data_IF_646710925292
#
_entry.id   IF_646710925292
#
_cell.length_a   1.000
_cell.length_b   1.000
_cell.length_c   1.000
_cell.angle_alpha   90.00
_cell.angle_beta   90.00
_cell.angle_gamma   90.00
#
_symmetry.space_group_name_H-M   'P 1'
#
loop_
_entity.id
_entity.type
_entity.pdbx_description
1 polymer ?
#
# COMPACT_ATOMS: atom_id res chain seq x y z
N UNK A 1 14.04 -15.83 -30.11
CA UNK A 1 13.93 -16.12 -28.30
C UNK A 1 13.39 -15.37 -27.80
N UNK A 2 11.81 -15.53 -27.45
CA UNK A 2 10.51 -14.69 -27.45
C UNK A 2 10.81 -13.48 -25.72
N UNK A 3 10.69 -12.27 -26.73
CA UNK A 3 10.60 -11.16 -26.11
C UNK A 3 8.72 -11.07 -25.62
N UNK A 4 8.93 -11.35 -24.51
CA UNK A 4 7.43 -11.22 -23.58
C UNK A 4 7.61 -10.93 -22.10
N UNK A 5 8.34 -9.64 -22.47
CA UNK A 5 8.01 -8.95 -20.84
C UNK A 5 6.36 -7.94 -20.95
N UNK A 6 5.71 -8.65 -19.92
CA UNK A 6 4.49 -7.52 -19.66
C UNK A 6 5.20 -7.29 -18.36
N UNK A 7 5.40 -6.26 -18.50
CA UNK A 7 6.01 -5.14 -17.22
C UNK A 7 4.57 -4.47 -17.45
N UNK A 8 3.77 -4.68 -15.66
CA UNK A 8 3.15 -4.25 -15.37
C UNK A 8 3.73 -2.59 -14.70
N UNK A 9 2.79 -1.55 -15.33
CA UNK A 9 2.94 -0.40 -14.81
C UNK A 9 2.12 0.59 -14.01
N UNK A 10 2.01 0.71 -12.99
CA UNK A 10 1.02 1.50 -12.42
C UNK A 10 1.26 2.90 -11.80
N UNK A 11 0.22 3.94 -12.74
CA UNK A 11 0.18 5.46 -12.77
C UNK A 11 -1.21 5.30 -11.62
N UNK A 12 -0.78 6.69 -11.38
CA UNK A 12 -1.89 7.51 -10.90
C UNK A 12 -2.30 8.46 -10.98
N UNK A 13 -3.62 7.97 -11.95
CA UNK A 13 -4.32 8.96 -12.99
C UNK A 13 -5.44 9.57 -11.97
N UNK A 14 -5.17 10.62 -11.46
CA UNK A 14 -6.53 11.00 -10.32
C UNK A 14 -6.23 9.90 -8.63
N UNK A 15 -8.09 9.94 -8.67
CA UNK A 15 -8.35 9.34 -7.64
C UNK A 15 -8.44 7.81 -7.80
N UNK A 16 -8.10 7.04 -8.31
CA UNK A 16 -7.85 5.36 -9.16
C UNK A 16 -6.58 4.92 -9.44
N UNK A 17 -6.54 3.53 -9.10
CA UNK A 17 -5.27 3.29 -9.46
C UNK A 17 -5.55 2.29 -10.45
N UNK A 18 -4.87 2.36 -11.79
CA UNK A 18 -5.24 1.79 -13.28
C UNK A 18 -3.37 0.81 -13.26
N UNK A 19 -3.78 -0.20 -13.95
CA UNK A 19 -2.69 -1.28 -14.48
C UNK A 19 -2.71 -0.56 -15.75
N UNK A 20 -1.38 -0.13 -15.89
CA UNK A 20 -1.27 0.36 -17.15
C UNK A 20 -0.45 -1.06 -17.92
N UNK A 21 -0.82 -1.02 -19.38
CA UNK A 21 -0.52 -2.21 -20.07
C UNK A 21 0.40 -2.54 -20.66
N UNK A 22 1.14 -1.07 -20.94
CA UNK A 22 2.55 -0.91 -21.77
C UNK A 22 3.16 0.31 -21.18
N UNK A 23 4.58 0.27 -21.08
CA UNK A 23 5.80 1.10 -20.41
C UNK A 23 5.77 2.39 -21.55
N UNK A 24 5.96 1.52 -22.95
CA UNK A 24 6.46 2.64 -24.13
C UNK A 24 5.43 3.05 -24.65
N UNK A 25 3.92 2.83 -24.48
CA UNK A 25 2.93 4.19 -24.97
C UNK A 25 2.87 5.12 -24.25
N UNK A 26 3.13 4.76 -22.82
CA UNK A 26 2.80 5.23 -21.53
C UNK A 26 4.20 6.71 -21.44
N UNK A 27 5.54 6.19 -21.84
CA UNK A 27 6.60 7.06 -22.13
C UNK A 27 6.10 8.04 -23.23
N UNK A 28 5.91 7.61 -24.28
CA UNK A 28 6.00 8.42 -25.69
C UNK A 28 4.38 9.53 -25.26
N UNK A 29 3.60 8.71 -24.96
CA UNK A 29 2.12 9.70 -24.43
C UNK A 29 2.42 10.87 -23.28
N UNK A 30 3.38 10.60 -22.61
CA UNK A 30 3.46 11.14 -21.24
C UNK A 30 4.55 12.50 -21.43
N UNK A 31 5.56 12.09 -22.77
CA UNK A 31 6.87 13.18 -22.66
C UNK A 31 6.28 13.58 -23.99
N UNK A 32 5.37 13.16 -25.22
CA UNK A 32 4.85 14.08 -26.22
C UNK A 32 3.54 14.78 -25.31
N UNK A 33 3.33 14.74 -24.30
CA UNK A 33 2.45 15.49 -23.93
C UNK A 33 2.87 16.72 -23.02
N UNK A 34 4.06 16.96 -22.25
CA UNK A 34 4.63 17.79 -21.16
C UNK A 34 5.99 18.15 -21.63
N UNK A 35 7.21 17.57 -22.14
CA UNK A 35 8.01 18.04 -22.33
C UNK A 35 8.96 17.71 -23.97
N UNK A 36 9.40 18.53 -24.77
CA UNK A 36 10.25 17.87 -25.92
C UNK A 36 11.46 17.35 -25.53
N UNK A 37 12.09 17.88 -24.22
CA UNK A 37 13.77 17.94 -23.69
C UNK A 37 13.87 16.53 -23.09
N UNK A 38 12.80 15.54 -23.00
CA UNK A 38 13.47 14.68 -21.90
C UNK A 38 14.32 13.22 -23.23
N UNK A 39 15.40 13.16 -23.14
CA UNK A 39 16.03 12.43 -24.06
C UNK A 39 16.04 10.42 -23.53
N UNK A 40 15.85 9.81 -24.49
CA UNK A 40 15.64 8.48 -24.69
C UNK A 40 16.89 7.52 -23.74
N UNK A 41 16.47 6.82 -22.42
CA UNK A 41 17.11 5.84 -21.93
C UNK A 41 17.92 4.87 -22.95
N UNK A 42 19.60 5.11 -22.98
CA UNK A 42 19.71 4.11 -23.98
C UNK A 42 19.33 2.54 -23.36
N UNK A 43 19.22 1.58 -24.31
CA UNK A 43 18.80 0.23 -23.70
C UNK A 43 20.11 -1.01 -22.84
N UNK A 44 20.74 -0.01 -22.54
CA UNK A 44 22.36 -0.85 -22.29
C UNK A 44 21.69 -1.10 -20.53
N UNK A 45 21.46 -2.24 -20.28
CA UNK A 45 21.79 -2.88 -19.29
C UNK A 45 22.98 -2.58 -17.94
N UNK A 46 22.67 -2.16 -16.95
CA UNK A 46 23.38 -1.88 -15.59
C UNK A 46 22.21 -3.28 -14.27
N UNK A 47 22.33 -3.81 -13.72
CA UNK A 47 22.22 -4.75 -12.96
C UNK A 47 20.97 -4.07 -11.78
N UNK A 48 20.86 -2.56 -11.75
CA UNK A 48 20.32 -1.52 -11.10
C UNK A 48 19.71 -0.54 -11.21
N UNK A 49 18.27 -1.03 -11.40
CA UNK A 49 17.81 -0.04 -12.77
C UNK A 49 17.00 1.38 -11.57
N UNK A 50 17.23 2.06 -12.01
CA UNK A 50 17.16 3.23 -11.73
C UNK A 50 15.44 3.73 -11.26
N UNK A 51 14.87 4.42 -10.28
CA UNK A 51 13.87 5.33 -10.05
C UNK A 51 13.56 6.28 -10.72
N UNK A 52 12.66 6.85 -11.68
CA UNK A 52 12.14 7.97 -12.16
C UNK A 52 11.20 8.49 -11.59
N UNK A 53 11.40 9.75 -10.85
CA UNK A 53 10.65 10.53 -10.19
C UNK A 53 9.92 11.71 -11.28
N UNK A 54 8.93 11.80 -11.73
CA UNK A 54 7.96 12.79 -12.32
C UNK A 54 7.68 13.77 -11.80
N UNK A 55 7.71 15.49 -11.31
CA UNK A 55 7.17 16.46 -10.35
C UNK A 55 6.64 17.04 -11.87
N UNK A 56 5.39 17.27 -11.95
CA UNK A 56 4.72 17.84 -12.65
C UNK A 56 3.71 18.85 -11.22
N UNK A 57 3.73 20.09 -11.24
CA UNK A 57 3.51 20.70 -9.96
C UNK A 57 2.10 20.80 -9.32
N UNK A 58 1.38 19.49 -9.80
CA UNK A 58 0.15 18.62 -9.00
C UNK A 58 0.11 17.37 -9.19
N UNK A 59 0.84 16.45 -9.65
CA UNK A 59 0.69 15.25 -9.75
C UNK A 59 1.90 14.31 -9.42
N UNK A 60 2.37 13.89 -8.65
CA UNK A 60 3.57 12.73 -9.02
C UNK A 60 2.72 11.30 -8.76
N UNK A 61 3.34 10.90 -10.20
CA UNK A 61 3.38 9.06 -10.23
C UNK A 61 4.27 8.92 -9.71
N UNK A 62 4.25 7.43 -9.04
CA UNK A 62 5.57 6.39 -9.11
C UNK A 62 5.70 5.57 -9.55
N UNK A 63 7.09 5.24 -10.40
CA UNK A 63 7.01 4.32 -11.02
C UNK A 63 7.75 3.07 -9.99
N UNK A 64 6.71 2.38 -9.91
CA UNK A 64 7.78 0.71 -9.07
C UNK A 64 7.56 -0.22 -10.09
N UNK A 65 8.50 -0.33 -9.97
CA UNK A 65 9.37 -1.64 -11.54
C UNK A 65 8.83 -2.51 -10.24
N UNK A 66 8.57 -3.52 -10.36
CA UNK A 66 8.35 -5.13 -9.79
C UNK A 66 9.24 -6.12 -10.54
N UNK A 67 11.01 -6.18 -10.06
CA UNK A 67 11.53 -7.73 -10.76
C UNK A 67 10.24 -8.48 -10.78
N UNK A 68 10.34 -9.38 -11.50
CA UNK A 68 9.54 -10.57 -11.29
C UNK A 68 10.45 -11.42 -10.07
N UNK A 69 9.54 -11.35 -9.02
CA UNK A 69 9.51 -12.09 -7.73
C UNK A 69 9.09 -13.52 -8.49
N UNK A 70 10.01 -14.84 -7.83
CA UNK A 70 9.51 -16.11 -8.06
C UNK A 70 7.60 -16.09 -7.89
N UNK A 71 7.20 -16.67 -8.72
CA UNK A 71 5.97 -17.10 -8.44
C UNK A 71 5.06 -17.29 -7.45
N UNK A 72 4.70 -16.45 -6.18
CA UNK A 72 4.02 -16.48 -5.14
C UNK A 72 3.43 -18.13 -5.48
N UNK A 73 3.61 -18.96 -4.42
CA UNK A 73 2.70 -20.21 -4.20
C UNK A 73 1.11 -19.90 -3.69
N UNK A 74 0.95 -18.49 -2.90
CA UNK A 74 0.16 -18.03 -2.09
C UNK A 74 -0.96 -17.66 -3.01
N UNK A 75 -2.04 -18.42 -2.63
CA UNK A 75 -3.51 -18.55 -3.93
C UNK A 75 -4.64 -17.75 -2.57
N UNK A 76 -5.49 -17.18 -3.35
CA UNK A 76 -6.39 -16.92 -2.66
C UNK A 76 -7.38 -18.63 -2.24
N UNK A 77 -8.05 -18.97 -1.53
CA UNK A 77 -8.53 -19.87 -0.80
C UNK A 77 -9.90 -19.53 -0.54
N UNK A 78 -10.67 -20.46 -0.04
CA UNK A 78 -12.02 -20.43 0.37
C UNK A 78 -12.87 -18.78 -0.10
N UNK A 79 -12.96 -18.19 -0.87
CA UNK A 79 -13.36 -17.55 -1.53
C UNK A 79 -14.76 -17.47 -1.13
N UNK A 80 -15.64 -16.57 -0.76
CA UNK A 80 -17.45 -16.62 -0.79
C UNK A 80 -17.31 -15.50 -0.64
N UNK A 81 -19.25 -15.39 -1.41
CA UNK A 81 -19.48 -14.08 -0.92
C UNK A 81 -20.48 -14.15 0.28
N UNK A 82 -20.69 -13.19 0.83
CA UNK A 82 -21.02 -13.40 2.01
C UNK A 82 -22.69 -11.62 2.10
N UNK A 83 -23.28 -11.79 3.28
CA UNK A 83 -24.41 -10.47 3.04
C UNK A 83 -23.83 -9.63 4.46
N UNK A 84 -23.64 -8.64 4.12
CA UNK A 84 -23.84 -7.01 5.22
C UNK A 84 -23.86 -7.89 6.74
N UNK A 85 -24.50 -8.49 6.77
CA UNK A 85 -25.36 -8.85 8.44
C UNK A 85 -23.71 -9.58 8.90
N UNK A 86 -23.28 -10.51 7.96
CA UNK A 86 -22.08 -11.37 8.24
C UNK A 86 -20.74 -10.70 8.91
N UNK A 87 -21.17 -9.56 7.92
CA UNK A 87 -19.63 -8.58 8.06
C UNK A 87 -19.90 -7.47 8.95
N UNK A 88 -20.94 -7.24 9.34
CA UNK A 88 -21.10 -5.68 10.09
C UNK A 88 -20.60 -5.85 11.51
N UNK A 89 -20.23 -6.75 12.31
CA UNK A 89 -18.93 -6.42 13.12
C UNK A 89 -17.93 -6.26 12.93
N UNK A 90 -17.51 -6.66 11.31
CA UNK A 90 -15.95 -6.28 10.75
C UNK A 90 -16.22 -5.12 10.73
N UNK A 91 -16.86 -4.48 10.01
CA UNK A 91 -17.05 -2.87 9.50
C UNK A 91 -17.21 -2.17 10.88
N UNK A 92 -17.92 -2.47 12.12
CA UNK A 92 -18.08 -1.83 12.96
C UNK A 92 -16.60 -1.72 13.67
N UNK A 93 -16.10 -2.60 13.67
CA UNK A 93 -14.76 -2.83 14.24
C UNK A 93 -13.56 -1.82 13.05
N UNK A 94 -13.45 -1.87 12.28
CA UNK A 94 -12.90 -1.04 11.05
C UNK A 94 -12.84 -0.07 11.53
N UNK A 95 -14.11 0.51 11.75
CA UNK A 95 -15.02 2.06 11.33
C UNK A 95 -14.34 2.71 12.89
N UNK A 96 -14.26 2.04 13.92
CA UNK A 96 -13.48 2.97 15.37
C UNK A 96 -12.52 2.95 14.98
N UNK A 97 -11.52 1.58 14.16
CA UNK A 97 -9.86 1.92 13.86
C UNK A 97 -9.20 3.05 13.52
N UNK A 98 -10.65 2.95 12.37
CA UNK A 98 -9.93 4.27 11.45
C UNK A 98 -10.58 5.84 11.52
N UNK A 99 -11.51 5.88 12.96
CA UNK A 99 -12.40 6.84 13.24
C UNK A 99 -13.55 7.66 12.25
N UNK A 100 -14.14 6.10 11.40
CA UNK A 100 -14.55 7.14 9.70
C UNK A 100 -15.98 6.13 9.52
N UNK A 101 -16.84 6.38 9.59
CA UNK A 101 -18.28 5.34 9.27
C UNK A 101 -17.87 5.18 7.57
N UNK A 102 -17.99 3.66 7.45
CA UNK A 102 -18.34 3.82 6.11
C UNK A 102 -19.54 2.98 5.70
N UNK A 103 -20.92 2.84 4.72
CA UNK A 103 -21.14 1.94 4.53
C UNK A 103 -20.95 1.21 2.91
N UNK A 104 -21.31 0.12 3.49
CA UNK A 104 -21.31 -0.64 2.48
C UNK A 104 -21.91 -1.91 2.02
N UNK A 105 -22.87 -1.63 2.70
CA UNK A 105 -24.76 -2.83 2.56
C UNK A 105 -25.45 -3.01 1.19
N UNK A 106 -24.75 -1.89 0.41
CA UNK A 106 -25.10 -2.01 -0.87
C UNK A 106 -24.03 -2.74 -1.94
N UNK A 107 -22.96 -2.97 -1.52
CA UNK A 107 -21.97 -3.89 -2.25
C UNK A 107 -21.81 -4.87 -2.43
N UNK A 108 -21.00 -5.64 -3.11
CA UNK A 108 -20.84 -7.05 -3.34
C UNK A 108 -19.46 -7.26 -2.45
N UNK A 109 -19.81 -7.82 -1.32
CA UNK A 109 -19.23 -8.58 -0.32
C UNK A 109 -18.25 -10.22 -0.27
N UNK A 110 -17.08 -10.04 -0.40
CA UNK A 110 -16.71 -11.61 -0.32
C UNK A 110 -15.78 -11.77 0.60
N UNK A 111 -15.88 -12.86 1.34
CA UNK A 111 -14.58 -13.35 2.26
C UNK A 111 -13.69 -14.07 1.64
N UNK A 112 -12.68 -14.36 2.09
CA UNK A 112 -11.43 -15.37 1.61
C UNK A 112 -10.42 -15.38 2.38
N UNK A 113 -9.43 -16.34 2.04
CA UNK A 113 -7.90 -16.32 3.24
C UNK A 113 -7.04 -16.27 2.45
N UNK A 114 -6.00 -15.52 2.37
CA UNK A 114 -4.83 -15.05 2.22
C UNK A 114 -3.64 -15.64 3.38
N UNK A 115 -2.74 -16.72 2.84
CA UNK A 115 -1.26 -16.57 3.91
C UNK A 115 -2.10 -16.43 5.30
N UNK A 116 -2.84 -17.63 5.61
CA UNK A 116 -3.22 -17.68 7.05
C UNK A 116 -4.13 -16.44 7.55
N UNK A 117 -4.05 -15.29 6.38
CA UNK A 117 -5.34 -13.89 6.88
C UNK A 117 -6.54 -14.21 6.44
N UNK A 118 -7.62 -13.94 7.15
CA UNK A 118 -8.92 -13.75 6.90
C UNK A 118 -8.68 -12.42 5.89
N UNK A 119 -9.57 -12.38 4.80
CA UNK A 119 -9.72 -10.77 3.97
C UNK A 119 -11.09 -10.44 3.68
N UNK A 120 -11.21 -9.34 3.61
CA UNK A 120 -12.89 -9.01 3.06
C UNK A 120 -12.48 -8.14 1.69
N UNK A 121 -12.90 -8.62 1.24
CA UNK A 121 -13.30 -7.98 -0.17
C UNK A 121 -14.48 -7.24 -0.41
N UNK A 122 -14.98 -5.84 -1.42
CA UNK A 122 -15.68 -4.96 -1.17
C UNK A 122 -15.38 -4.20 -2.99
N UNK A 123 -16.52 -4.96 -3.67
CA UNK A 123 -16.48 -5.27 -5.30
C UNK A 123 -15.28 -5.53 -6.15
N UNK A 124 -15.18 -7.20 -5.15
CA UNK A 124 -13.79 -7.52 -5.80
C UNK A 124 -12.54 -7.21 -5.71
N UNK A 125 -12.54 -5.93 -4.70
CA UNK A 125 -11.43 -5.44 -4.24
C UNK A 125 -11.11 -5.80 -2.65
N UNK A 126 -9.52 -6.03 -2.39
CA UNK A 126 -9.09 -6.94 -1.04
C UNK A 126 -9.09 -5.13 0.02
N UNK A 127 -9.89 -4.64 0.55
CA UNK A 127 -9.89 -3.68 1.49
C UNK A 127 -9.93 -3.69 3.07
N UNK A 128 -9.95 -5.03 2.78
CA UNK A 128 -9.60 -5.10 5.14
C UNK A 128 -8.80 -6.96 4.67
N UNK A 129 -8.14 -6.63 6.00
CA UNK A 129 -7.08 -8.15 6.59
C UNK A 129 -7.53 -8.18 8.00
N UNK A 130 -7.44 -9.44 8.65
CA UNK A 130 -7.50 -9.82 9.70
C UNK A 130 -5.63 -10.18 10.40
N UNK A 131 -5.30 -9.02 11.41
CA UNK A 131 -4.29 -9.53 11.55
C UNK A 131 -4.41 -9.78 13.13
N UNK A 132 -2.93 -10.95 12.93
CA UNK A 132 -2.87 -11.52 14.74
C UNK A 132 -1.84 -10.77 15.25
N UNK A 133 -2.21 -10.11 16.37
CA UNK A 133 -1.24 -9.46 17.45
C UNK A 133 -0.94 -10.65 18.14
N UNK A 134 -0.21 -10.42 19.20
CA UNK A 134 0.27 -11.42 20.14
C UNK A 134 -1.08 -11.43 21.50
N UNK A 135 -1.91 -10.72 21.30
CA UNK A 135 -2.52 -11.21 22.44
C UNK A 135 -4.38 -10.95 21.99
N UNK A 136 -4.57 -10.70 20.33
CA UNK A 136 -6.04 -10.63 19.48
C UNK A 136 -5.97 -10.84 18.36
N UNK A 137 -6.83 -11.08 17.38
CA UNK A 137 -6.93 -10.43 15.95
C UNK A 137 -7.74 -9.60 15.70
N UNK A 138 -7.52 -8.84 14.84
CA UNK A 138 -8.12 -7.37 14.63
C UNK A 138 -8.51 -7.07 13.24
N UNK A 139 -9.25 -6.98 12.99
CA UNK A 139 -9.21 -6.32 11.31
C UNK A 139 -8.84 -4.90 11.03
N UNK A 140 -8.04 -4.84 10.14
CA UNK A 140 -7.94 -3.58 9.37
C UNK A 140 -7.93 -3.10 8.00
N UNK A 141 -7.78 -2.12 7.99
CA UNK A 141 -8.02 -2.03 6.24
C UNK A 141 -6.01 -2.70 5.64
N UNK A 142 -6.33 -3.00 4.51
CA UNK A 142 -5.23 -2.69 3.68
C UNK A 142 -4.69 -1.50 2.97
N UNK A 143 -3.69 -1.57 2.33
CA UNK A 143 -3.00 -0.30 1.57
C UNK A 143 -4.30 0.05 0.69
N UNK A 144 -5.10 -0.21 -0.02
CA UNK A 144 -6.12 -0.48 -0.86
C UNK A 144 -7.22 0.14 0.09
N UNK A 145 -7.13 -0.74 1.12
CA UNK A 145 -8.75 -0.04 2.14
C UNK A 145 -8.28 1.23 2.21
N UNK A 146 -7.42 1.82 2.97
CA UNK A 146 -6.28 2.98 2.99
C UNK A 146 -6.91 3.88 2.21
N UNK A 147 -6.38 3.71 1.07
CA UNK A 147 -7.08 4.54 -0.22
C UNK A 147 -8.55 5.08 -0.47
N UNK A 148 -9.29 3.92 -0.01
CA UNK A 148 -10.45 3.79 -0.66
C UNK A 148 -11.35 4.10 0.59
N UNK A 149 -10.88 4.13 1.98
CA UNK A 149 -11.59 4.71 2.99
C UNK A 149 -11.16 5.85 4.04
N UNK A 150 -9.62 6.63 3.34
CA UNK A 150 -9.08 7.53 3.70
C UNK A 150 -9.44 7.95 5.22
N UNK A 151 -8.65 7.06 5.96
CA UNK A 151 -8.68 6.93 7.45
C UNK A 151 -8.29 8.68 7.89
N UNK A 152 -8.36 9.35 8.88
CA UNK A 152 -7.70 10.45 9.46
C UNK A 152 -6.82 10.28 10.83
N UNK A 153 -6.69 8.69 11.22
CA UNK A 153 -5.80 8.74 12.66
C UNK A 153 -5.37 7.23 12.15
N UNK A 154 -4.59 6.92 13.41
CA UNK A 154 -3.22 5.90 12.89
C UNK A 154 -2.61 5.63 11.99
N UNK A 155 -2.28 7.28 12.00
CA UNK A 155 -1.02 6.77 10.57
C UNK A 155 0.74 7.68 10.99
N UNK A 156 1.80 7.31 10.38
CA UNK A 156 2.54 8.14 10.96
C UNK A 156 3.12 8.46 9.01
N UNK A 157 3.72 9.85 9.19
CA UNK A 157 4.67 10.23 7.74
C UNK A 157 5.59 10.11 8.02
N UNK A 158 6.65 9.58 7.28
CA UNK A 158 8.35 8.91 6.48
C UNK A 158 8.43 10.16 5.57
N UNK A 159 9.78 10.09 5.93
CA UNK A 159 10.64 10.75 4.71
C UNK A 159 10.93 10.24 3.70
N UNK A 160 11.19 10.83 2.58
CA UNK A 160 11.93 10.08 0.81
C UNK A 160 12.65 8.62 1.12
N UNK A 161 13.53 9.30 2.44
CA UNK A 161 14.52 8.54 2.80
C UNK A 161 14.38 7.22 2.66
N UNK A 162 12.65 7.28 3.75
CA UNK A 162 12.42 5.33 3.87
C UNK A 162 11.63 4.63 3.30
N UNK A 163 11.42 5.46 2.34
CA UNK A 163 9.88 4.96 0.96
C UNK A 163 10.56 3.87 0.37
N UNK A 164 12.37 4.00 -0.15
CA UNK A 164 12.56 2.52 -0.87
C UNK A 164 12.48 1.51 -0.32
N UNK A 165 12.72 1.36 1.32
CA UNK A 165 13.22 0.63 2.14
C UNK A 165 11.49 -0.05 2.74
N UNK A 166 10.37 0.19 2.93
CA UNK A 166 9.50 0.60 2.84
C UNK A 166 8.45 -0.69 1.62
N UNK A 167 8.84 0.22 0.30
CA UNK A 167 8.33 -0.46 -0.74
C UNK A 167 9.23 -2.18 -0.96
N UNK A 168 10.39 -2.33 -0.42
CA UNK A 168 11.05 -3.61 -0.44
C UNK A 168 10.70 -4.38 0.91
N UNK A 169 9.39 -4.23 1.63
CA UNK A 169 9.14 -4.49 3.26
C UNK A 169 10.39 -4.68 4.10
N UNK A 170 10.64 -3.46 4.15
CA UNK A 170 11.52 -3.37 5.62
C UNK A 170 10.61 -2.45 6.51
N UNK A 171 11.16 -3.20 8.03
CA UNK A 171 10.46 -2.21 8.66
C UNK A 171 10.78 -0.88 9.17
N UNK A 172 10.06 -0.31 9.48
CA UNK A 172 10.05 1.57 9.80
C UNK A 172 10.94 1.81 10.85
N UNK A 173 12.10 2.45 10.45
CA UNK A 173 13.19 3.11 11.83
C UNK A 173 12.81 4.51 12.01
N UNK A 174 12.16 4.58 13.28
CA UNK A 174 12.11 5.73 13.95
C UNK A 174 12.81 6.99 13.43
N UNK A 175 14.15 7.25 12.98
CA UNK A 175 14.79 8.01 12.31
C UNK A 175 14.49 8.74 11.49
N UNK A 176 13.32 7.96 10.44
CA UNK A 176 12.79 8.11 9.01
C UNK A 176 10.79 8.82 9.21
N UNK A 177 10.93 8.60 10.49
CA UNK A 177 9.27 9.08 11.30
C UNK A 177 9.25 10.42 11.56
N UNK A 178 8.47 11.35 10.75
CA UNK A 178 8.67 12.85 10.66
C UNK A 178 7.17 13.50 11.70
N UNK A 179 6.36 12.90 11.44
CA UNK A 179 4.51 12.88 11.99
C UNK A 179 4.10 11.90 12.28
N UNK A 180 3.52 11.55 13.71
CA UNK A 180 2.19 10.65 13.94
C UNK A 180 1.38 11.14 14.55
N UNK A 181 0.24 10.21 14.09
CA UNK A 181 -1.05 10.75 15.35
C UNK A 181 -0.65 10.00 16.83
N UNK A 182 -0.54 11.02 17.24
CA UNK A 182 -0.20 10.91 19.07
C UNK A 182 -1.08 9.91 19.65
N UNK A 183 -2.19 9.52 19.39
CA UNK A 183 -2.99 8.44 19.83
C UNK A 183 -2.71 7.10 19.82
N UNK A 184 -1.70 6.96 18.76
CA UNK A 184 -0.89 5.28 18.59
C UNK A 184 -0.01 4.91 19.66
N UNK A 185 -0.60 3.57 20.66
CA UNK A 185 0.09 3.41 21.01
C UNK A 185 1.17 1.81 20.90
N UNK A 186 2.33 1.36 21.72
CA UNK A 186 2.90 0.02 21.19
C UNK A 186 2.05 -0.99 21.24
N UNK A 187 1.78 -1.48 20.17
CA UNK A 187 1.08 -2.58 19.75
C UNK A 187 -0.13 -2.51 18.94
N UNK A 188 -0.40 -1.13 18.51
CA UNK A 188 -1.88 -0.98 17.99
C UNK A 188 -0.63 -0.72 15.97
N UNK A 189 -2.17 -1.45 15.35
CA UNK A 189 -2.04 -0.89 13.77
C UNK A 189 -2.37 0.23 13.30
N UNK A 190 -0.94 0.42 12.88
CA UNK A 190 -1.20 1.52 11.72
C UNK A 190 -1.13 1.85 10.58
N UNK A 191 -0.99 3.18 9.57
CA UNK A 191 -0.69 2.97 8.60
C UNK A 191 0.37 3.98 7.84
N UNK A 192 1.15 3.68 7.17
CA UNK A 192 2.31 4.67 7.31
C UNK A 192 2.45 5.35 5.74
N UNK A 193 2.64 6.69 5.56
CA UNK A 193 2.40 7.53 4.45
C UNK A 193 3.43 8.35 4.19
N UNK A 194 3.66 9.04 3.30
CA UNK A 194 4.91 9.66 2.48
C UNK A 194 4.14 11.33 3.54
N UNK A 195 5.18 11.85 3.63
CA UNK A 195 4.88 13.47 4.74
C UNK A 195 4.37 14.05 3.89
N UNK A 196 5.08 14.41 2.14
CA UNK A 196 4.95 15.28 1.43
C UNK A 196 3.19 15.09 0.82
N UNK A 197 3.01 13.64 0.12
CA UNK A 197 1.84 13.58 -0.51
C UNK A 197 0.86 13.45 0.51
N UNK A 198 1.09 12.49 1.59
CA UNK A 198 0.02 12.03 2.21
C UNK A 198 -0.66 10.31 1.83
N UNK A 199 0.58 9.76 0.50
CA UNK A 199 -0.25 8.76 0.00
C UNK A 199 0.57 7.59 0.94
N UNK A 200 -0.32 6.91 1.35
CA UNK A 200 0.10 5.86 2.10
C UNK A 200 0.65 4.69 1.51
N UNK A 201 1.40 4.14 1.80
CA UNK A 201 2.79 2.96 1.70
C UNK A 201 2.60 1.71 2.04
N UNK A 202 2.47 1.59 3.48
CA UNK A 202 2.69 0.52 4.03
C UNK A 202 1.44 0.68 4.99
N UNK A 203 1.20 -0.46 5.75
CA UNK A 203 -0.06 -1.14 7.22
C UNK A 203 1.47 -1.50 8.35
N UNK A 204 1.48 -1.56 9.31
CA UNK A 204 2.24 -2.27 10.38
C UNK A 204 1.80 -1.93 11.86
N UNK A 205 2.45 -2.55 12.62
CA UNK A 205 2.20 -2.61 14.30
C UNK A 205 3.24 -2.00 14.76
N UNK A 206 2.93 -0.32 15.70
CA UNK A 206 3.48 0.11 16.68
C UNK A 206 4.68 -0.34 17.52
N UNK A 207 5.76 -0.59 17.41
CA UNK A 207 6.53 -1.34 18.31
C UNK A 207 6.58 -0.25 19.52
N UNK A 208 6.72 1.21 19.76
CA UNK A 208 6.77 2.29 20.55
C UNK A 208 5.49 3.22 20.87
N UNK A 209 5.22 4.01 21.56
CA UNK A 209 4.17 4.53 21.45
C UNK A 209 4.30 6.06 20.21
N UNK A 210 3.39 6.81 19.44
CA UNK A 210 3.57 8.05 18.78
C UNK A 210 4.43 8.63 19.42
N UNK A 211 4.53 9.56 20.54
CA UNK A 211 5.32 10.54 21.01
C UNK A 211 6.90 9.71 20.84
N UNK A 212 7.27 9.13 21.41
CA UNK A 212 8.14 8.18 21.13
C UNK A 212 9.02 7.58 20.15
N UNK A 213 8.18 7.70 18.76
CA UNK A 213 8.28 7.71 17.65
C UNK A 213 8.84 8.56 17.08
N UNK A 214 8.30 9.86 17.22
CA UNK A 214 8.91 10.83 17.21
C UNK A 214 10.41 11.42 17.67
N UNK A 215 10.21 10.93 18.58
CA UNK A 215 11.96 11.23 19.28
C UNK A 215 12.90 10.57 19.24
N UNK A 216 12.95 8.90 18.35
CA UNK A 216 13.62 8.17 17.89
C UNK A 216 14.73 8.28 16.81
N UNK A 217 15.94 8.71 17.19
CA UNK A 217 16.88 8.72 16.32
C UNK A 217 17.41 7.49 15.74
N UNK A 218 17.11 6.14 16.18
CA UNK A 218 17.64 5.04 15.65
C UNK A 218 16.63 3.77 16.45
N UNK A 219 16.65 2.71 15.70
CA UNK A 219 16.18 1.32 16.44
C UNK A 219 14.44 1.22 15.52
N UNK A 220 13.98 0.24 15.39
CA UNK A 220 12.88 0.20 14.37
C UNK A 220 11.56 0.28 15.37
N UNK A 221 10.96 1.38 14.54
CA UNK A 221 9.82 2.20 15.39
C UNK A 221 7.90 1.79 15.19
N UNK A 222 8.22 0.79 13.97
CA UNK A 222 6.70 0.17 13.47
C UNK A 222 7.51 -1.43 12.50
N UNK A 223 7.15 -2.32 12.96
CA UNK A 223 7.10 -3.72 12.22
C UNK A 223 6.11 -3.65 10.80
N UNK A 224 6.95 -3.63 9.51
CA UNK A 224 5.47 -3.24 8.12
C UNK A 224 5.29 -4.95 8.31
N UNK A 225 3.75 -4.91 7.92
CA UNK A 225 3.20 -5.90 7.44
C UNK A 225 2.48 -6.35 6.37
N UNK A 226 2.35 -5.48 5.66
CA UNK A 226 1.77 -5.25 4.29
C UNK A 226 2.41 -4.13 3.79
N UNK A 227 2.92 -4.14 2.31
CA UNK A 227 3.17 -2.48 1.74
C UNK A 227 2.65 -2.92 -0.22
N UNK A 228 2.77 -1.43 -0.56
CA UNK A 228 2.58 -1.62 -2.41
C UNK A 228 3.98 -2.42 -2.78
N UNK A 229 3.32 -3.58 -3.31
CA UNK A 229 4.12 -4.19 -3.84
C UNK A 229 4.52 -5.78 -3.49
N UNK A 230 3.65 -6.00 -2.14
CA UNK A 230 4.02 -7.61 -1.59
C UNK A 230 2.75 -8.10 -2.02
N UNK A 231 2.96 -9.54 -1.59
CA UNK A 231 2.23 -10.43 -2.46
C UNK A 231 0.56 -10.10 -2.23
N UNK A 232 -0.12 -9.86 -1.15
CA UNK A 232 -1.29 -9.43 -1.27
C UNK A 232 -1.66 -7.77 -1.98
N UNK A 233 -0.60 -7.11 -2.21
CA UNK A 233 -1.19 -5.70 -2.99
C UNK A 233 -1.12 -6.38 -4.43
N UNK A 234 -0.16 -7.24 -4.97
CA UNK A 234 -0.13 -7.47 -6.49
C UNK A 234 -1.00 -8.77 -6.90
N UNK A 235 -2.27 -9.59 -5.50
CA UNK A 235 -3.40 -10.24 -5.86
C UNK A 235 -3.89 -9.92 -6.86
N UNK A 236 -4.42 -10.00 -7.82
CA UNK A 236 -5.55 -9.76 -8.72
C UNK A 236 -6.72 -10.63 -8.47
N UNK A 237 -7.87 -10.13 -8.08
CA UNK A 237 -8.88 -10.18 -7.74
C UNK A 237 -10.35 -10.35 -8.96
#
# INVERSE_FOLDING_TARGET
MDFHLKSLFYACLGNDWGALIDPHLVYDEICHATLPSLRRPSPLISKDWQKAYFDNKDKICYFVVFGRRSVSEKKLRRRTPVRYKQVKTIIDEISIMIGSNFDISDRFLEKANFDDKDILLVDRKILAFQVKTKNSKSWFPTVRGVLHWMPEIKWAAVDHGAIPFLLNGADCMGAGIHLVDNSIKSGDLMWIKDKEHGKPIAIGIAIVDGEQMIEMKNGKAVKTIHWIGDELWELET
#
